data_IF_598118961502
#
_entry.id   IF_598118961502
#
_cell.length_a   1.000
_cell.length_b   1.000
_cell.length_c   1.000
_cell.angle_alpha   90.00
_cell.angle_beta   90.00
_cell.angle_gamma   90.00
#
_symmetry.space_group_name_H-M   'P 1'
#
loop_
_entity.id
_entity.type
_entity.pdbx_description
1 polymer ?
#
# COMPACT_ATOMS: atom_id res chain seq x y z
N UNK A 1 24.47 0.80 -24.78
CA UNK A 1 24.48 -0.65 -23.79
C UNK A 1 22.85 -0.21 -22.67
N UNK A 2 22.62 -1.12 -22.81
CA UNK A 2 21.28 -1.06 -21.31
C UNK A 2 22.15 -1.02 -20.18
N UNK A 3 22.67 -1.60 -20.18
CA UNK A 3 23.68 -1.91 -18.51
C UNK A 3 24.56 -0.40 -18.48
N UNK A 4 24.47 0.72 -19.27
CA UNK A 4 24.80 1.83 -19.07
C UNK A 4 24.50 2.57 -18.00
N UNK A 5 23.39 2.40 -17.85
CA UNK A 5 22.41 3.52 -16.72
C UNK A 5 22.51 2.60 -14.92
N UNK A 6 23.25 1.27 -15.30
CA UNK A 6 23.35 0.97 -13.48
C UNK A 6 24.62 1.32 -13.44
N UNK A 7 25.43 0.60 -13.82
CA UNK A 7 27.15 0.82 -13.90
C UNK A 7 27.41 2.42 -14.02
N UNK A 8 26.39 3.38 -14.26
CA UNK A 8 27.32 5.13 -14.06
C UNK A 8 26.71 5.27 -12.65
N UNK A 9 25.47 5.12 -12.25
CA UNK A 9 25.12 5.21 -10.90
C UNK A 9 25.83 4.54 -9.83
N UNK A 10 26.17 3.42 -10.73
CA UNK A 10 26.54 2.52 -9.11
C UNK A 10 28.27 3.19 -9.15
N UNK A 11 28.92 3.53 -10.19
CA UNK A 11 29.78 4.62 -10.11
C UNK A 11 29.93 5.60 -9.23
N UNK A 12 29.30 6.79 -9.76
CA UNK A 12 28.81 7.47 -9.11
C UNK A 12 28.65 7.44 -7.64
N UNK A 13 27.92 6.55 -7.06
CA UNK A 13 27.71 6.35 -5.42
C UNK A 13 29.07 5.96 -4.98
N UNK A 14 29.89 5.02 -5.67
CA UNK A 14 31.17 4.90 -4.80
C UNK A 14 31.85 5.65 -4.56
N UNK A 15 31.91 7.00 -5.78
CA UNK A 15 32.92 7.71 -5.80
C UNK A 15 32.32 8.91 -4.46
N UNK A 16 31.00 8.86 -4.61
CA UNK A 16 30.70 10.09 -3.77
C UNK A 16 31.06 9.58 -2.48
N UNK A 17 31.11 8.20 -1.72
CA UNK A 17 31.38 7.61 -0.60
C UNK A 17 32.64 7.61 -0.45
N UNK A 18 33.84 8.15 -1.61
CA UNK A 18 35.23 8.00 -1.09
C UNK A 18 35.99 6.90 -1.71
N UNK A 19 35.36 5.60 -1.62
CA UNK A 19 35.51 3.90 -1.68
C UNK A 19 36.61 4.02 -3.01
N UNK A 20 37.70 3.30 -3.10
CA UNK A 20 38.31 2.53 -4.24
C UNK A 20 37.50 1.73 -4.65
N UNK A 21 38.04 1.24 -5.82
CA UNK A 21 37.79 -0.34 -6.07
C UNK A 21 38.64 -1.68 -5.75
N UNK A 22 39.61 -1.06 -4.82
CA UNK A 22 40.36 -1.98 -3.95
C UNK A 22 39.73 -2.55 -2.55
N UNK A 23 39.13 -1.01 -2.34
CA UNK A 23 38.79 -1.66 -1.01
C UNK A 23 36.66 -1.87 -1.03
N UNK A 24 36.69 -1.77 -2.34
CA UNK A 24 35.06 -2.88 -2.70
C UNK A 24 35.48 -3.94 -2.67
N UNK A 25 36.69 -4.19 -3.73
CA UNK A 25 36.65 -5.44 -3.71
C UNK A 25 37.26 -6.17 -2.13
N UNK A 26 37.72 -5.78 -1.17
CA UNK A 26 38.29 -6.31 -0.50
C UNK A 26 37.46 -6.47 0.69
N UNK A 27 35.91 -5.38 0.59
CA UNK A 27 34.82 -5.76 1.75
C UNK A 27 33.66 -6.58 0.96
N UNK A 28 33.43 -6.36 -0.24
CA UNK A 28 32.77 -6.93 -1.22
C UNK A 28 33.07 -8.68 -1.46
N UNK A 29 34.02 -8.59 -1.68
CA UNK A 29 34.64 -10.34 -2.43
C UNK A 29 34.75 -10.39 -3.93
N UNK A 30 34.40 -9.28 -4.33
CA UNK A 30 34.06 -8.93 -6.24
C UNK A 30 35.56 -8.77 -6.42
N UNK A 31 35.74 -8.93 -7.64
CA UNK A 31 36.86 -8.59 -8.40
C UNK A 31 36.96 -7.26 -8.96
N UNK A 32 37.98 -6.23 -8.90
CA UNK A 32 38.19 -5.40 -9.33
C UNK A 32 37.79 -5.04 -10.75
N UNK A 33 38.19 -6.35 -11.28
CA UNK A 33 37.78 -6.13 -13.19
C UNK A 33 36.25 -6.77 -12.94
N UNK A 34 35.58 -7.03 -12.34
CA UNK A 34 33.82 -7.25 -12.69
C UNK A 34 33.67 -5.91 -11.86
N UNK A 35 34.01 -5.40 -11.42
CA UNK A 35 33.25 -4.16 -10.55
C UNK A 35 33.51 -2.88 -11.87
N UNK A 36 34.79 -3.30 -12.22
CA UNK A 36 35.37 -2.19 -13.62
C UNK A 36 34.00 -2.18 -14.63
N UNK A 37 33.99 -3.49 -15.03
CA UNK A 37 32.96 -3.51 -16.21
C UNK A 37 31.85 -3.33 -16.02
N UNK A 38 31.45 -3.37 -15.17
CA UNK A 38 30.23 -3.50 -14.30
C UNK A 38 29.74 -1.62 -14.40
N UNK A 39 30.65 -0.72 -14.16
CA UNK A 39 30.35 0.34 -13.86
C UNK A 39 30.29 0.97 -15.29
N UNK A 40 31.42 0.57 -16.40
CA UNK A 40 31.28 0.81 -17.65
C UNK A 40 30.51 0.34 -18.22
N UNK A 41 29.59 -0.19 -17.61
CA UNK A 41 28.41 -0.62 -18.56
C UNK A 41 28.84 -1.65 -19.45
N UNK A 42 29.89 -2.71 -19.33
CA UNK A 42 30.40 -3.75 -20.00
C UNK A 42 30.11 -4.90 -19.98
N UNK A 43 29.48 -5.31 -19.03
CA UNK A 43 28.41 -6.08 -17.94
C UNK A 43 27.54 -6.11 -17.02
N UNK A 44 26.77 -6.89 -16.29
CA UNK A 44 26.18 -7.33 -15.18
C UNK A 44 26.53 -7.41 -14.00
N UNK A 45 26.42 -7.40 -13.03
CA UNK A 45 26.81 -8.43 -12.10
C UNK A 45 25.72 -9.06 -11.77
N UNK A 46 25.98 -10.70 -11.01
CA UNK A 46 24.90 -11.28 -10.52
C UNK A 46 24.15 -10.95 -9.73
N UNK A 47 23.17 -10.81 -9.08
CA UNK A 47 22.29 -10.37 -7.87
C UNK A 47 22.83 -10.55 -6.29
N UNK A 48 23.87 -11.79 -6.43
CA UNK A 48 24.17 -12.11 -4.87
C UNK A 48 25.57 -10.96 -4.86
N UNK A 49 26.21 -10.65 -6.12
CA UNK A 49 27.29 -9.89 -6.20
C UNK A 49 26.54 -8.45 -5.88
N UNK A 50 25.92 -7.87 -6.43
CA UNK A 50 25.01 -6.51 -6.41
C UNK A 50 25.09 -6.35 -4.87
N UNK A 51 24.57 -7.60 -4.32
CA UNK A 51 23.85 -7.66 -2.68
C UNK A 51 25.13 -6.76 -1.61
N UNK A 52 26.55 -7.80 -1.77
CA UNK A 52 27.66 -7.51 -1.39
C UNK A 52 28.36 -6.20 -1.56
N UNK A 53 27.76 -6.15 -2.88
CA UNK A 53 28.57 -4.69 -3.15
C UNK A 53 27.92 -3.48 -2.88
N UNK A 54 26.83 -3.42 -2.66
CA UNK A 54 25.55 -2.12 -2.08
C UNK A 54 25.65 -2.45 -0.90
N UNK A 55 25.53 -3.62 0.10
CA UNK A 55 26.18 -3.17 1.53
C UNK A 55 27.65 -2.99 1.89
N UNK A 56 28.41 -2.95 1.31
CA UNK A 56 30.14 -2.47 1.09
C UNK A 56 29.68 -1.06 1.34
N UNK A 57 28.70 -0.80 0.60
CA UNK A 57 28.21 0.98 0.36
C UNK A 57 27.59 1.03 1.15
N UNK A 58 27.37 0.93 2.10
CA UNK A 58 25.86 0.71 2.82
C UNK A 58 24.71 1.32 2.44
N UNK A 59 23.98 0.95 1.25
CA UNK A 59 22.98 1.16 0.14
C UNK A 59 22.12 -0.05 0.25
N UNK A 60 21.16 -0.19 0.22
CA UNK A 60 19.87 -0.74 0.23
C UNK A 60 19.56 -0.76 -1.63
N UNK A 61 19.48 -2.49 -1.65
CA UNK A 61 18.99 -2.60 -3.14
C UNK A 61 17.69 -1.79 -3.66
N UNK A 62 16.68 -1.02 -2.50
CA UNK A 62 15.98 0.13 -2.81
C UNK A 62 16.20 1.43 -3.14
N UNK A 63 17.43 1.61 -2.00
CA UNK A 63 17.93 3.41 -3.03
C UNK A 63 18.34 3.30 -4.33
N UNK A 64 19.21 1.71 -4.31
CA UNK A 64 19.70 1.73 -5.74
C UNK A 64 18.91 1.70 -6.72
N UNK A 65 17.35 1.13 -6.85
CA UNK A 65 16.79 0.85 -7.37
C UNK A 65 15.70 2.46 -7.69
N UNK A 66 15.68 3.09 -6.96
CA UNK A 66 15.33 4.24 -6.74
C UNK A 66 15.73 5.49 -7.71
N UNK A 67 17.25 5.72 -7.45
CA UNK A 67 18.43 6.32 -7.66
C UNK A 67 18.57 5.82 -9.48
N UNK A 68 18.71 4.94 -9.51
CA UNK A 68 18.57 4.67 -11.06
C UNK A 68 17.15 4.82 -11.78
N UNK A 69 16.24 4.55 -11.38
CA UNK A 69 14.93 5.43 -11.60
C UNK A 69 14.82 6.64 -11.47
N UNK A 70 15.63 7.34 -11.25
CA UNK A 70 15.54 8.98 -11.05
C UNK A 70 14.46 9.57 -9.98
N UNK A 71 14.34 8.67 -8.89
CA UNK A 71 13.61 9.39 -7.87
C UNK A 71 12.01 8.74 -8.32
N UNK A 72 12.01 7.85 -9.62
CA UNK A 72 10.63 7.54 -9.83
C UNK A 72 10.24 6.03 -9.18
N UNK A 73 9.36 5.58 -8.69
CA UNK A 73 9.03 4.42 -8.26
C UNK A 73 8.32 3.63 -9.60
N UNK A 74 8.44 2.47 -9.88
CA UNK A 74 7.81 1.39 -10.52
C UNK A 74 6.03 1.37 -11.05
N UNK A 75 6.00 1.26 -12.48
CA UNK A 75 4.78 2.37 -13.40
C UNK A 75 3.77 1.58 -11.84
N UNK A 76 3.16 0.24 -11.60
CA UNK A 76 2.03 0.53 -10.43
C UNK A 76 1.81 0.76 -9.74
N UNK A 77 2.83 1.18 -9.15
CA UNK A 77 3.15 1.96 -7.84
C UNK A 77 2.34 3.46 -8.07
N UNK A 78 2.79 3.83 -9.26
CA UNK A 78 2.64 4.99 -9.57
C UNK A 78 1.18 5.46 -10.21
N UNK A 79 0.78 4.29 -10.55
CA UNK A 79 -0.83 4.26 -11.10
C UNK A 79 -1.68 4.13 -9.66
N UNK A 80 -0.97 3.51 -8.63
CA UNK A 80 -2.06 3.20 -7.93
C UNK A 80 -2.32 4.47 -6.69
N UNK A 81 -0.80 5.49 -6.83
CA UNK A 81 -0.81 6.34 -5.91
C UNK A 81 -1.78 7.75 -7.00
N UNK A 82 -1.59 7.73 -8.29
CA UNK A 82 -2.31 8.29 -9.14
C UNK A 82 -4.30 8.26 -8.52
N UNK A 83 -4.61 7.15 -8.32
CA UNK A 83 -5.96 6.34 -8.25
C UNK A 83 -6.23 7.06 -6.71
N UNK A 84 -5.03 6.88 -5.32
CA UNK A 84 -5.49 7.25 -4.24
C UNK A 84 -5.44 8.84 -4.10
N UNK A 85 -4.38 9.35 -5.14
CA UNK A 85 -4.39 10.69 -5.17
C UNK A 85 -5.80 11.49 -5.94
N UNK A 86 -6.33 11.27 -6.66
CA UNK A 86 -7.99 11.54 -7.59
C UNK A 86 -8.94 10.93 -6.37
N UNK A 87 -8.97 10.14 -5.56
CA UNK A 87 -9.77 9.47 -4.77
C UNK A 87 -9.95 10.62 -3.55
N UNK A 88 -9.05 11.28 -3.07
CA UNK A 88 -8.91 11.94 -1.90
C UNK A 88 -9.22 13.41 -2.50
N UNK A 89 -8.45 13.64 -4.01
CA UNK A 89 -9.09 15.21 -4.28
C UNK A 89 -10.49 14.81 -4.61
N UNK A 90 -11.60 13.89 -4.91
CA UNK A 90 -12.48 13.09 -5.52
C UNK A 90 -12.87 13.74 -6.99
N UNK A 91 -11.64 14.07 -7.89
CA UNK A 91 -11.55 13.58 -8.82
C UNK A 91 -12.11 12.55 -9.62
N UNK A 92 -13.14 12.49 -9.63
CA UNK A 92 -14.01 11.57 -10.50
C UNK A 92 -13.86 11.29 -12.22
N UNK A 93 -12.83 12.25 -12.77
CA UNK A 93 -13.03 12.20 -14.18
C UNK A 93 -11.42 11.77 -14.37
N UNK A 94 -10.48 12.10 -13.59
CA UNK A 94 -9.30 11.73 -12.95
C UNK A 94 -9.03 9.84 -12.99
N UNK A 95 -10.56 9.61 -12.27
CA UNK A 95 -9.74 7.92 -11.94
C UNK A 95 -10.79 7.60 -12.94
N UNK A 96 -12.00 8.25 -13.37
CA UNK A 96 -12.27 7.54 -15.39
C UNK A 96 -11.06 7.37 -16.23
N UNK A 97 -10.08 8.32 -16.15
CA UNK A 97 -9.32 8.30 -17.20
C UNK A 97 -8.75 7.42 -16.77
N UNK A 98 -8.03 7.13 -15.59
CA UNK A 98 -7.18 6.20 -14.87
C UNK A 98 -7.13 4.81 -15.26
N UNK A 99 -8.27 4.60 -15.38
CA UNK A 99 -9.15 3.07 -15.56
C UNK A 99 -9.19 3.50 -17.15
N UNK A 100 -9.75 4.25 -18.33
CA UNK A 100 -9.86 3.89 -19.98
C UNK A 100 -8.16 4.05 -20.01
N UNK A 101 -7.24 4.73 -19.50
CA UNK A 101 -5.70 4.39 -19.91
C UNK A 101 -5.32 3.42 -19.57
N UNK A 102 -5.57 2.61 -18.51
CA UNK A 102 -5.15 1.25 -17.91
C UNK A 102 -5.36 0.22 -18.98
N UNK A 103 -6.51 0.34 -19.79
CA UNK A 103 -7.08 -1.20 -20.69
C UNK A 103 -6.17 -0.81 -21.63
N UNK A 104 -5.83 0.50 -22.38
CA UNK A 104 -5.20 0.20 -23.65
C UNK A 104 -4.01 -0.94 -23.72
N UNK A 105 -3.33 -1.17 -22.85
CA UNK A 105 -2.03 -1.77 -22.85
C UNK A 105 -2.34 -3.24 -22.94
N UNK A 106 -3.61 -3.71 -23.01
CA UNK A 106 -3.83 -5.17 -23.30
C UNK A 106 -2.88 -6.32 -22.41
N UNK A 107 -2.46 -6.12 -21.10
CA UNK A 107 -2.09 -6.34 -20.13
C UNK A 107 -2.79 -6.97 -19.07
N UNK A 108 -2.95 -8.44 -17.96
CA UNK A 108 -3.95 -8.64 -17.06
C UNK A 108 -3.55 -7.89 -15.92
N UNK A 109 -1.82 -7.14 -15.55
CA UNK A 109 -1.39 -6.08 -15.09
C UNK A 109 -1.57 -5.41 -15.09
N UNK A 110 -2.24 -4.70 -16.32
CA UNK A 110 -2.75 -3.04 -16.37
C UNK A 110 -4.08 -3.04 -16.21
N UNK A 111 -4.88 -4.05 -16.35
CA UNK A 111 -5.91 -4.20 -16.44
C UNK A 111 -6.81 -4.35 -14.91
N UNK A 112 -6.36 -5.11 -13.97
CA UNK A 112 -6.14 -5.23 -12.11
C UNK A 112 -6.10 -3.30 -12.01
N UNK A 113 -5.16 -2.88 -12.51
CA UNK A 113 -4.83 -1.63 -11.91
C UNK A 113 -6.17 -0.42 -12.36
N UNK A 114 -6.69 -0.95 -14.04
CA UNK A 114 -8.12 -0.12 -14.09
C UNK A 114 -8.84 -0.71 -13.21
N UNK A 115 -9.28 -1.82 -12.82
CA UNK A 115 -10.60 -1.92 -12.04
C UNK A 115 -10.13 -1.60 -10.59
N UNK A 116 -9.21 -1.70 -10.44
CA UNK A 116 -8.96 -0.74 -8.82
C UNK A 116 -9.52 0.35 -9.10
N UNK A 117 -8.65 1.49 -10.72
CA UNK A 117 -9.36 2.85 -10.32
C UNK A 117 -11.18 2.67 -10.49
N UNK A 118 -11.69 1.99 -11.37
CA UNK A 118 -13.16 1.57 -11.34
C UNK A 118 -14.20 1.32 -10.10
N UNK A 119 -13.24 0.14 -9.67
CA UNK A 119 -13.95 0.33 -8.10
C UNK A 119 -13.74 1.32 -6.86
N UNK A 120 -13.23 2.86 -7.30
CA UNK A 120 -13.00 3.87 -6.49
C UNK A 120 -14.55 5.03 -6.89
N UNK A 121 -14.79 4.61 -8.46
CA UNK A 121 -15.66 5.63 -8.09
C UNK A 121 -17.36 4.81 -8.78
N UNK A 122 -16.97 3.56 -9.06
CA UNK A 122 -18.27 2.97 -9.25
C UNK A 122 -18.40 1.76 -8.89
N UNK A 123 -19.35 0.54 -9.58
CA UNK A 123 -19.70 -0.62 -9.36
C UNK A 123 -18.70 -1.58 -10.19
N UNK A 124 -18.17 -2.46 -9.89
CA UNK A 124 -17.65 -3.56 -10.94
C UNK A 124 -19.19 -4.49 -11.09
N UNK A 125 -18.83 -5.01 -12.43
CA UNK A 125 -19.41 -5.92 -13.04
C UNK A 125 -19.19 -7.46 -12.11
N UNK A 126 -20.45 -8.35 -11.88
CA UNK A 126 -19.61 -9.74 -11.67
C UNK A 126 -18.37 -10.32 -12.36
N UNK A 127 -18.49 -9.99 -13.52
CA UNK A 127 -17.59 -10.31 -13.72
C UNK A 127 -16.23 -10.27 -13.35
N UNK A 128 -16.18 -8.41 -13.27
CA UNK A 128 -14.78 -8.15 -12.94
C UNK A 128 -14.61 -8.13 -11.18
N UNK A 129 -15.48 -8.73 -10.46
CA UNK A 129 -15.56 -9.06 -9.42
C UNK A 129 -14.72 -10.60 -9.14
N UNK A 130 -15.25 -11.45 -9.82
CA UNK A 130 -14.86 -12.61 -9.99
C UNK A 130 -13.40 -12.53 -10.59
N UNK A 131 -12.97 -12.09 -11.37
CA UNK A 131 -11.58 -11.51 -11.72
C UNK A 131 -11.04 -11.33 -10.51
N UNK A 132 -11.10 -10.13 -10.08
CA UNK A 132 -10.35 -9.78 -9.07
C UNK A 132 -10.20 -10.61 -7.76
N UNK A 133 -11.38 -11.73 -7.39
CA UNK A 133 -11.41 -12.29 -6.26
C UNK A 133 -10.62 -13.43 -6.75
N UNK A 134 -10.33 -14.07 -8.06
CA UNK A 134 -9.52 -14.68 -8.08
C UNK A 134 -8.22 -14.62 -8.24
N UNK A 135 -7.75 -13.74 -9.07
CA UNK A 135 -6.47 -12.89 -8.39
C UNK A 135 -6.11 -13.31 -6.54
N UNK A 136 -6.95 -12.62 -5.52
CA UNK A 136 -6.61 -12.75 -4.33
C UNK A 136 -7.08 -13.86 -3.52
N UNK A 137 -7.26 -14.62 -4.61
CA UNK A 137 -7.63 -16.05 -3.75
C UNK A 137 -5.95 -17.19 -3.74
N UNK A 138 -5.12 -16.18 -4.99
CA UNK A 138 -3.77 -17.12 -4.73
C UNK A 138 -3.10 -16.62 -3.82
N UNK A 139 -2.20 -17.28 -3.22
CA UNK A 139 -1.21 -17.99 -2.04
C UNK A 139 -0.76 -16.41 -1.63
N UNK A 140 -0.46 -16.44 0.04
CA UNK A 140 -0.68 -15.01 0.65
C UNK A 140 0.97 -14.57 0.59
N UNK A 141 2.02 -14.93 -0.25
CA UNK A 141 2.99 -14.17 -0.55
C UNK A 141 2.43 -12.97 -1.17
N UNK A 142 1.95 -11.34 -0.79
CA UNK A 142 1.85 -10.62 -1.69
C UNK A 142 2.88 -10.14 -1.58
N UNK A 143 2.85 -8.76 -2.64
CA UNK A 143 3.75 -7.86 -3.19
C UNK A 143 2.77 -6.47 -3.17
N UNK A 144 3.50 -5.34 -2.75
CA UNK A 144 2.40 -4.36 -2.90
C UNK A 144 1.72 -4.37 -3.88
N UNK A 145 1.73 -4.71 -5.03
CA UNK A 145 0.60 -4.68 -6.46
C UNK A 145 -1.05 -5.42 -5.91
N UNK A 146 -0.51 -6.76 -5.15
CA UNK A 146 -2.37 -7.33 -4.62
C UNK A 146 -2.96 -6.71 -3.63
N UNK A 147 -1.72 -5.99 -2.48
CA UNK A 147 -2.35 -5.27 -1.89
C UNK A 147 -2.82 -4.09 -1.91
N UNK A 148 -2.15 -3.41 -3.15
CA UNK A 148 -2.94 -2.03 -3.73
C UNK A 148 -4.14 -2.53 -3.97
N UNK A 149 -4.15 -3.27 -5.06
CA UNK A 149 -5.58 -3.93 -5.63
C UNK A 149 -6.43 -4.33 -4.45
N UNK A 150 -6.32 -4.96 -3.23
CA UNK A 150 -7.24 -4.94 -2.62
C UNK A 150 -7.88 -3.81 -1.88
N UNK A 151 -6.78 -3.36 -1.65
CA UNK A 151 -6.99 -1.70 -1.03
C UNK A 151 -8.47 -0.50 -1.82
N UNK A 152 -8.50 -0.79 -3.18
CA UNK A 152 -9.22 -0.25 -3.81
C UNK A 152 -10.80 -1.39 -4.25
N UNK A 153 -10.03 -2.19 -4.29
CA UNK A 153 -11.45 -3.12 -4.73
C UNK A 153 -12.26 -3.86 -3.36
N UNK A 154 -11.51 -3.86 -2.28
CA UNK A 154 -12.16 -4.13 -0.79
C UNK A 154 -13.76 -4.14 -0.47
N UNK A 155 -14.24 -2.94 -0.67
CA UNK A 155 -15.71 -2.85 -0.20
C UNK A 155 -16.52 -3.37 -1.13
N UNK A 156 -16.33 -3.95 -2.22
CA UNK A 156 -16.91 -4.79 -3.20
C UNK A 156 -16.75 -6.58 -3.73
N UNK A 157 -16.02 -6.97 -2.44
CA UNK A 157 -15.58 -8.22 -2.78
C UNK A 157 -16.57 -8.86 -1.31
N UNK A 158 -16.54 -10.18 -1.47
CA UNK A 158 -17.42 -10.78 -0.96
C UNK A 158 -16.65 -11.35 0.49
N UNK A 159 -17.48 -11.19 1.48
CA UNK A 159 -17.22 -10.70 3.12
C UNK A 159 -16.40 -11.78 3.40
N UNK A 160 -16.46 -13.42 2.82
CA UNK A 160 -15.75 -14.46 3.68
C UNK A 160 -14.41 -14.46 2.71
N UNK A 161 -14.53 -13.85 1.54
CA UNK A 161 -12.77 -13.93 0.91
C UNK A 161 -12.15 -12.96 1.94
N UNK A 162 -12.90 -11.54 2.11
CA UNK A 162 -11.66 -10.42 2.93
C UNK A 162 -11.43 -11.03 4.43
N UNK A 163 -12.53 -11.43 4.88
CA UNK A 163 -12.18 -12.25 6.09
C UNK A 163 -11.02 -13.26 5.99
N UNK A 164 -11.18 -14.04 5.40
CA UNK A 164 -10.22 -15.55 4.87
C UNK A 164 -8.82 -14.62 4.73
N UNK A 165 -8.51 -13.59 3.99
CA UNK A 165 -7.67 -13.14 3.45
C UNK A 165 -6.87 -12.01 4.91
N UNK A 166 -7.50 -11.49 5.87
CA UNK A 166 -7.21 -11.00 6.69
C UNK A 166 -6.70 -11.84 7.88
N UNK A 167 -7.38 -13.11 7.93
CA UNK A 167 -7.26 -14.38 9.07
C UNK A 167 -5.48 -14.68 8.60
N UNK A 168 -5.66 -14.85 7.21
CA UNK A 168 -4.29 -15.07 7.30
C UNK A 168 -2.88 -14.60 7.17
N UNK A 169 -3.24 -12.70 6.77
CA UNK A 169 -2.05 -12.14 7.26
C UNK A 169 -2.24 -11.94 8.61
N UNK A 170 -2.38 -12.32 9.42
CA UNK A 170 -1.78 -12.50 11.19
C UNK A 170 -2.10 -13.96 11.69
N UNK A 171 -2.63 -14.56 11.25
CA UNK A 171 -1.93 -16.83 11.32
C UNK A 171 -1.09 -16.45 10.71
N UNK A 172 -0.74 -16.48 9.60
CA UNK A 172 0.74 -16.92 9.11
C UNK A 172 2.17 -16.25 9.63
N UNK A 173 2.94 -16.45 10.27
CA UNK A 173 3.73 -15.91 10.80
C UNK A 173 5.10 -15.38 9.87
N UNK A 174 5.12 -16.07 9.13
CA UNK A 174 6.06 -15.46 7.90
C UNK A 174 5.54 -14.26 6.89
N UNK A 175 4.06 -14.61 6.87
CA UNK A 175 3.30 -13.33 6.10
C UNK A 175 3.54 -11.98 7.27
N UNK A 176 2.96 -12.06 8.01
CA UNK A 176 2.70 -10.89 9.87
C UNK A 176 3.80 -10.19 9.55
N UNK A 177 5.25 -11.01 9.63
CA UNK A 177 5.93 -10.47 9.94
C UNK A 177 6.71 -9.33 9.08
N UNK A 178 6.81 -9.94 7.62
CA UNK A 178 6.84 -9.09 6.33
C UNK A 178 5.99 -7.79 6.05
N UNK A 179 4.81 -8.00 6.69
CA UNK A 179 3.73 -6.62 6.46
C UNK A 179 3.93 -5.89 7.69
N UNK A 180 4.40 -6.45 8.87
CA UNK A 180 4.68 -5.37 9.91
C UNK A 180 6.09 -4.85 9.99
N UNK A 181 7.23 -5.42 9.55
CA UNK A 181 8.79 -4.67 10.02
C UNK A 181 8.48 -3.88 8.43
N UNK A 182 7.99 -3.76 7.82
CA UNK A 182 8.19 -2.85 6.43
C UNK A 182 7.76 -1.86 6.88
N UNK A 183 8.01 -0.41 6.72
CA UNK A 183 6.86 0.51 7.02
C UNK A 183 6.05 0.83 5.63
N UNK A 184 6.45 0.76 5.01
CA UNK A 184 5.81 0.91 4.06
C UNK A 184 4.65 0.05 3.36
N UNK A 185 4.90 -1.88 4.04
CA UNK A 185 3.64 -2.56 3.81
C UNK A 185 3.34 -2.70 5.08
N UNK A 186 3.61 -2.07 6.21
CA UNK A 186 2.65 -1.58 7.47
C UNK A 186 1.39 -1.01 6.96
N UNK A 187 1.50 0.13 6.39
CA UNK A 187 0.78 1.28 6.11
C UNK A 187 -0.14 0.85 4.89
N UNK A 188 0.17 0.01 4.10
CA UNK A 188 -0.92 -0.96 3.15
C UNK A 188 -1.74 -1.95 4.10
N UNK A 189 -1.38 -2.49 5.49
CA UNK A 189 -1.84 -3.00 5.86
C UNK A 189 -2.92 -2.69 6.79
N UNK A 190 -2.43 -1.39 7.88
CA UNK A 190 -3.27 -0.38 8.24
C UNK A 190 -4.31 0.30 7.98
N UNK A 191 -3.78 0.34 5.89
CA UNK A 191 -5.36 0.78 4.81
C UNK A 191 -6.28 -0.42 4.55
N UNK A 192 -6.04 -1.23 4.62
CA UNK A 192 -6.66 -2.92 4.15
C UNK A 192 -7.76 -3.04 5.39
N UNK A 193 -7.04 -2.57 6.67
CA UNK A 193 -7.74 -2.70 8.18
C UNK A 193 -8.85 -1.71 8.26
N UNK A 194 -8.62 -0.37 7.82
CA UNK A 194 -9.59 0.20 8.01
C UNK A 194 -10.80 0.35 6.94
N UNK A 195 -10.34 -0.05 6.30
CA UNK A 195 -11.70 -0.42 4.96
C UNK A 195 -12.49 -1.76 5.24
N UNK A 196 -11.64 -2.73 5.69
CA UNK A 196 -12.35 -3.25 6.40
C UNK A 196 -13.16 -3.47 7.31
N UNK A 197 -12.77 -2.58 8.28
CA UNK A 197 -13.44 -2.36 9.41
C UNK A 197 -15.31 -1.61 9.27
N UNK A 198 -14.72 -0.74 7.83
CA UNK A 198 -15.71 -0.25 7.54
C UNK A 198 -17.04 -1.40 7.09
N UNK A 199 -16.44 -1.83 5.85
CA UNK A 199 -17.19 -2.99 5.55
C UNK A 199 -17.77 -4.26 6.56
N UNK A 200 -17.45 -4.91 7.28
CA UNK A 200 -17.56 -5.33 8.66
C UNK A 200 -18.80 -4.82 9.27
N UNK A 201 -18.68 -3.10 9.63
CA UNK A 201 -19.60 -2.25 9.98
C UNK A 201 -20.96 -2.66 8.84
N UNK A 202 -20.73 -2.05 8.47
CA UNK A 202 -21.74 -1.64 7.44
C UNK A 202 -22.63 -3.12 6.95
N UNK A 203 -21.80 -4.25 7.14
CA UNK A 203 -22.58 -5.93 6.94
C UNK A 203 -23.28 -5.97 8.46
N UNK A 204 -23.44 -5.69 9.34
CA UNK A 204 -23.54 -5.70 11.01
C UNK A 204 -23.22 -7.05 11.24
N UNK A 205 -21.91 -7.21 11.06
CA UNK A 205 -20.82 -8.39 11.45
C UNK A 205 -19.59 -7.37 13.04
N UNK A 206 -21.09 -7.83 14.16
CA UNK A 206 -20.07 -6.94 14.89
C UNK A 206 -18.59 -7.77 15.48
N UNK A 207 -18.86 -9.46 15.68
CA UNK A 207 -17.49 -10.00 15.93
C UNK A 207 -16.76 -9.98 14.90
N UNK A 208 -16.60 -9.73 13.72
CA UNK A 208 -15.48 -9.11 12.72
C UNK A 208 -15.01 -7.98 13.20
N UNK A 209 -15.77 -6.79 12.98
CA UNK A 209 -15.33 -5.22 13.13
C UNK A 209 -14.89 -5.19 14.43
N UNK A 210 -15.34 -6.04 15.08
CA UNK A 210 -14.09 -5.74 16.94
C UNK A 210 -13.00 -6.72 16.47
N UNK A 211 -12.64 -7.41 16.07
CA UNK A 211 -11.38 -8.40 15.77
C UNK A 211 -10.59 -7.68 14.37
N UNK A 212 -11.17 -7.04 13.66
CA UNK A 212 -10.41 -6.24 12.89
C UNK A 212 -9.73 -4.89 13.64
N UNK A 213 -11.26 -4.08 14.12
CA UNK A 213 -10.46 -3.27 15.35
C UNK A 213 -9.62 -2.96 16.23
N UNK A 214 -9.40 -4.63 16.61
CA UNK A 214 -8.51 -4.87 17.85
C UNK A 214 -7.24 -5.20 17.04
N UNK A 215 -7.22 -5.89 16.02
CA UNK A 215 -5.53 -5.68 15.36
C UNK A 215 -5.20 -4.22 14.22
N UNK A 216 -6.12 -3.44 14.20
CA UNK A 216 -5.74 -2.16 13.73
C UNK A 216 -5.03 -1.12 14.83
N UNK A 217 -5.44 -1.59 16.14
CA UNK A 217 -4.37 -0.97 17.22
C UNK A 217 -3.88 -1.51 17.33
N UNK A 218 -3.27 -2.84 17.15
CA UNK A 218 -2.17 -4.20 17.61
C UNK A 218 -1.01 -3.61 16.54
N UNK A 219 -1.36 -2.83 15.49
CA UNK A 219 -0.08 -2.87 14.44
C UNK A 219 0.15 -1.24 14.28
N UNK A 220 -0.23 -0.29 14.96
CA UNK A 220 0.45 0.87 14.95
C UNK A 220 1.12 0.87 16.24
N UNK A 221 2.26 2.05 15.48
CA UNK A 221 3.17 2.96 16.67
C UNK A 221 2.72 3.66 16.85
N UNK A 222 4.11 4.32 18.21
CA UNK A 222 3.37 5.60 18.68
C UNK A 222 3.37 6.57 17.94
N UNK A 223 3.93 6.99 16.51
CA UNK A 223 4.31 7.84 15.60
C UNK A 223 3.19 8.38 14.58
N UNK A 224 2.21 6.70 14.87
CA UNK A 224 1.41 7.18 13.66
C UNK A 224 0.23 7.57 13.06
N UNK A 225 0.46 8.58 13.95
CA UNK A 225 -1.01 9.94 14.25
C UNK A 225 -2.35 10.12 13.73
N UNK A 226 -2.11 9.55 12.04
CA UNK A 226 -3.08 9.74 11.52
C UNK A 226 -4.08 8.50 11.42
N UNK A 227 -3.11 7.07 11.22
CA UNK A 227 -3.97 6.24 11.17
C UNK A 227 -4.50 6.08 12.42
N UNK A 228 -4.40 6.13 13.78
CA UNK A 228 -4.74 6.30 15.46
C UNK A 228 -5.97 7.57 15.15
N UNK A 229 -5.72 8.40 14.79
CA UNK A 229 -6.94 9.21 14.71
C UNK A 229 -8.30 8.96 13.84
N UNK A 230 -7.92 8.02 12.87
CA UNK A 230 -9.01 7.03 11.70
C UNK A 230 -9.09 5.97 12.44
N UNK A 231 -8.49 5.22 13.33
CA UNK A 231 -8.80 3.96 14.40
C UNK A 231 -9.77 4.54 15.55
N UNK A 232 -9.37 5.78 15.82
CA UNK A 232 -10.46 6.74 17.16
C UNK A 232 -12.10 6.74 16.40
N UNK A 233 -12.03 7.20 14.68
CA UNK A 233 -13.42 7.61 14.55
C UNK A 233 -13.94 6.04 13.89
N UNK A 234 -12.91 5.33 13.64
CA UNK A 234 -13.54 3.82 13.52
C UNK A 234 -14.11 3.40 14.80
N UNK A 235 -13.56 3.27 15.92
CA UNK A 235 -13.87 2.79 16.98
C UNK A 235 -15.35 3.87 17.46
N UNK A 236 -15.86 4.88 17.25
CA UNK A 236 -16.46 5.79 17.10
C UNK A 236 -17.73 5.32 16.50
N UNK A 237 -17.41 4.51 15.01
CA UNK A 237 -18.57 4.12 14.19
C UNK A 237 -18.93 2.72 14.65
N UNK A 238 -18.38 2.03 15.04
CA UNK A 238 -18.42 0.57 15.86
C UNK A 238 -19.30 0.77 16.83
N UNK A 239 -19.03 1.81 17.49
CA UNK A 239 -20.23 2.04 18.91
C UNK A 239 -20.92 2.57 18.42
N UNK A 240 -20.97 3.30 17.98
CA UNK A 240 -22.35 4.17 17.02
C UNK A 240 -23.48 2.89 16.13
N UNK A 241 -22.79 2.02 15.77
CA UNK A 241 -23.40 0.54 15.28
C UNK A 241 -23.76 -0.45 15.93
N UNK A 242 -23.15 -0.80 16.92
CA UNK A 242 -23.36 -1.88 18.14
C UNK A 242 -23.32 -1.66 19.76
N UNK A 243 -23.09 -0.90 20.20
CA UNK A 243 -22.98 -0.68 21.42
C UNK A 243 -24.00 0.56 21.83
N UNK A 244 -23.74 2.18 21.50
CA UNK A 244 -24.56 3.31 21.84
C UNK A 244 -24.68 4.37 20.86
N UNK A 245 -25.65 4.70 19.83
CA UNK A 245 -25.26 5.56 19.19
C UNK A 245 -25.16 6.78 19.39
N UNK A 246 -25.83 7.31 20.83
CA UNK A 246 -24.94 8.98 21.18
C UNK A 246 -23.34 9.08 21.47
N UNK A 247 -22.74 7.98 21.92
CA UNK A 247 -21.68 7.95 22.67
C UNK A 247 -20.76 7.88 21.14
N UNK A 248 -21.00 7.20 20.29
CA UNK A 248 -20.18 6.95 19.25
C UNK A 248 -20.32 8.65 18.40
N UNK A 249 -21.33 8.86 18.15
CA UNK A 249 -21.41 10.07 17.47
C UNK A 249 -20.54 11.28 18.05
N UNK A 250 -20.40 11.07 19.43
CA UNK A 250 -19.21 11.86 20.59
C UNK A 250 -18.17 11.87 20.31
N UNK A 251 -17.83 10.26 20.13
CA UNK A 251 -16.34 10.05 19.69
C UNK A 251 -16.01 10.29 18.09
N UNK A 252 -17.15 9.90 17.24
CA UNK A 252 -16.38 10.53 16.04
C UNK A 252 -16.42 12.36 15.79
N UNK A 253 -17.38 12.93 16.19
CA UNK A 253 -17.26 14.32 16.49
C UNK A 253 -16.22 15.28 17.19
N UNK A 254 -15.98 14.32 17.96
CA UNK A 254 -14.44 14.95 18.74
C UNK A 254 -13.00 14.69 17.70
N UNK A 255 -13.02 13.52 16.79
CA UNK A 255 -11.85 12.97 16.53
C UNK A 255 -12.32 14.13 15.16
N UNK A 256 -13.03 14.62 14.35
CA UNK A 256 -13.19 15.63 13.17
C UNK A 256 -12.98 17.03 13.47
N UNK A 257 -13.07 17.41 14.90
CA UNK A 257 -12.74 18.24 15.21
C UNK A 257 -10.98 18.47 15.35
N UNK A 258 -10.46 17.22 16.29
CA UNK A 258 -8.87 17.36 16.29
C UNK A 258 -8.25 17.34 14.88
N UNK A 259 -8.83 16.57 13.34
CA UNK A 259 -8.56 16.60 12.05
C UNK A 259 -8.74 18.29 11.48
N UNK A 260 -9.99 18.87 11.91
CA UNK A 260 -9.75 19.94 11.74
C UNK A 260 -8.60 21.76 11.94
N UNK A 261 -8.42 20.69 13.41
CA UNK A 261 -7.52 21.44 13.95
C UNK A 261 -6.14 21.77 13.98
N UNK A 262 -5.71 20.48 13.51
CA UNK A 262 -4.73 20.03 12.62
C UNK A 262 -4.09 20.58 11.15
N UNK A 263 -5.20 21.08 10.65
CA UNK A 263 -5.32 21.36 9.14
C UNK A 263 -5.47 20.09 8.61
N UNK A 264 -6.25 18.69 8.83
CA UNK A 264 -6.24 18.02 8.10
C UNK A 264 -7.42 17.53 7.35
N UNK A 265 -7.88 19.06 6.67
CA UNK A 265 -9.03 19.11 5.91
C UNK A 265 -9.45 18.49 4.76
N UNK A 266 -8.74 17.93 3.79
CA UNK A 266 -8.84 16.91 3.17
C UNK A 266 -9.37 15.02 3.56
N UNK A 267 -8.77 14.77 4.06
CA UNK A 267 -8.47 13.88 5.07
C UNK A 267 -10.14 13.75 5.94
N UNK A 268 -10.37 14.77 6.29
CA UNK A 268 -11.62 14.92 7.03
C UNK A 268 -12.84 15.01 6.13
N UNK A 269 -12.91 15.50 5.32
CA UNK A 269 -13.77 15.70 4.14
C UNK A 269 -14.13 13.92 3.61
N UNK A 270 -12.48 13.45 3.15
CA UNK A 270 -13.10 11.97 2.98
C UNK A 270 -14.01 11.23 4.36
N UNK A 271 -13.54 11.17 5.25
CA UNK A 271 -13.89 10.40 6.31
C UNK A 271 -15.30 10.96 6.41
N UNK A 272 -16.02 12.32 6.69
CA UNK A 272 -17.16 12.23 6.53
C UNK A 272 -17.97 11.74 5.98
N UNK A 273 -17.39 11.82 4.26
CA UNK A 273 -18.36 11.43 3.06
C UNK A 273 -18.83 10.04 3.76
N UNK A 274 -17.16 9.13 4.15
CA UNK A 274 -17.95 7.55 4.11
C UNK A 274 -18.40 7.38 5.78
N UNK A 275 -18.47 7.83 6.44
CA UNK A 275 -19.47 8.33 7.84
C UNK A 275 -20.72 9.00 7.52
N UNK A 276 -21.49 9.63 6.92
CA UNK A 276 -22.86 9.87 6.10
C UNK A 276 -23.13 8.59 5.41
N UNK A 277 -22.44 7.59 4.54
CA UNK A 277 -22.73 6.57 3.56
C UNK A 277 -22.94 5.49 4.83
N UNK A 278 -22.16 5.39 5.83
CA UNK A 278 -22.09 4.75 7.08
C UNK A 278 -23.61 4.42 7.63
N UNK A 279 -24.03 5.42 8.24
CA UNK A 279 -24.90 5.76 9.09
C UNK A 279 -26.36 5.45 7.98
N UNK A 280 -26.13 5.73 6.75
CA UNK A 280 -27.14 5.66 5.79
C UNK A 280 -27.57 4.29 5.79
N UNK A 281 -26.53 3.13 5.81
CA UNK A 281 -26.64 1.76 5.57
C UNK A 281 -26.57 1.16 6.93
N UNK A 282 -26.44 1.17 8.14
CA UNK A 282 -26.70 0.98 9.33
C UNK A 282 -28.22 1.33 10.14
N UNK A 283 -28.65 2.42 9.26
CA UNK A 283 -30.21 2.83 9.85
C UNK A 283 -31.23 2.14 9.00
N UNK A 284 -31.50 1.20 8.09
CA UNK A 284 -32.28 0.44 6.95
C UNK A 284 -32.10 -0.91 8.38
#
# INVERSE_FOLDING_TARGET
>A
MIYSKYGKIFRNLRLQKNMSLSELNTLSGVSKATISQFENGKSLVSFDKLEALLESMNLTILDYSLLVNNGLPEYFITQFQNIENAYYNQDEAELQHLYEKNLEYENESTYMIALSAKATYTQLSEKEIQEVESLLSVGPLWGQYELYILIHTLEQLNLNLIWNIIETFFKNKNVFKYLKVLHEYRALLINILIKAELVFIEAECDTKAGIVLSRLNSITVESDLTSKAIARVLKGCYTYAFESRSNGEKIIAACLEVMDNVGAIKLKNVIVRRITLLKSRVQK
#
